data_IF_026625451677
#
_entry.id   IF_026625451677
#
_cell.length_a   1.000
_cell.length_b   1.000
_cell.length_c   1.000
_cell.angle_alpha   90.00
_cell.angle_beta   90.00
_cell.angle_gamma   90.00
#
_symmetry.space_group_name_H-M   'P 1'
#
loop_
_entity.id
_entity.type
_entity.pdbx_description
1 polymer ?
#
# COMPACT_ATOMS: atom_id res chain seq x y z
N UNK A 1 15.98 0.91 -15.33
CA UNK A 1 15.57 -0.24 -14.17
C UNK A 1 14.49 -0.14 -14.29
N UNK A 2 13.59 1.22 -13.76
CA UNK A 2 12.14 1.58 -13.75
C UNK A 2 11.81 1.40 -15.01
N UNK A 3 11.99 1.29 -15.91
CA UNK A 3 11.55 1.43 -17.49
C UNK A 3 11.12 -0.10 -17.84
N UNK A 4 12.48 -1.53 -17.13
CA UNK A 4 11.25 -2.79 -16.89
C UNK A 4 10.12 -2.95 -16.44
N UNK A 5 10.14 -1.49 -15.61
CA UNK A 5 8.85 -2.27 -14.68
C UNK A 5 7.46 -1.22 -15.34
N UNK A 6 7.95 -0.06 -16.13
CA UNK A 6 6.74 0.55 -16.89
C UNK A 6 6.56 -0.55 -18.19
N UNK A 7 7.92 -1.17 -18.67
CA UNK A 7 7.11 -2.25 -19.89
C UNK A 7 6.31 -2.99 -19.43
N UNK A 8 6.73 -3.76 -18.37
CA UNK A 8 5.97 -5.11 -17.49
C UNK A 8 4.62 -4.47 -17.01
N UNK A 9 4.31 -2.72 -16.74
CA UNK A 9 3.61 -2.51 -16.41
C UNK A 9 2.05 -2.93 -17.72
N UNK A 10 2.85 -2.41 -18.87
CA UNK A 10 2.09 -1.79 -20.36
C UNK A 10 1.81 -3.68 -20.72
N UNK A 11 2.77 -4.15 -20.72
CA UNK A 11 2.66 -5.83 -21.33
C UNK A 11 2.23 -6.70 -20.42
N UNK A 12 1.53 -6.54 -19.24
CA UNK A 12 1.10 -7.77 -18.35
C UNK A 12 -0.25 -7.96 -18.76
N UNK A 13 -0.25 -9.16 -17.91
CA UNK A 13 -1.72 -9.93 -18.38
C UNK A 13 -2.83 -9.32 -17.48
N UNK A 14 -2.93 -8.47 -16.67
CA UNK A 14 -3.41 -7.65 -16.01
C UNK A 14 -4.69 -6.52 -16.84
N UNK A 15 -5.72 -6.22 -16.53
CA UNK A 15 -6.37 -4.85 -17.56
C UNK A 15 -6.05 -3.69 -16.41
N UNK A 16 -5.67 -2.59 -17.23
CA UNK A 16 -5.66 -1.21 -16.11
C UNK A 16 -6.24 -0.30 -17.10
N UNK A 17 -7.60 0.77 -16.62
CA UNK A 17 -7.61 2.21 -17.57
C UNK A 17 -7.35 2.85 -17.14
N UNK A 18 -6.76 3.46 -17.55
CA UNK A 18 -5.69 4.55 -17.84
C UNK A 18 -7.16 6.16 -17.22
N UNK A 19 -7.11 6.56 -16.23
CA UNK A 19 -7.99 7.79 -15.92
C UNK A 19 -7.60 8.87 -16.61
N UNK A 20 -6.42 9.24 -17.04
CA UNK A 20 -6.11 10.56 -17.49
C UNK A 20 -4.76 10.94 -18.41
N UNK A 21 -4.08 11.94 -18.57
CA UNK A 21 -2.93 11.98 -19.47
C UNK A 21 -2.94 10.98 -20.56
N UNK A 22 -1.52 11.06 -20.95
CA UNK A 22 -1.05 10.33 -22.25
C UNK A 22 -0.37 8.71 -21.45
N UNK A 23 -0.56 7.63 -22.58
CA UNK A 23 0.30 6.26 -21.65
C UNK A 23 1.39 6.37 -20.62
N UNK A 24 1.29 5.64 -19.57
CA UNK A 24 2.56 5.93 -19.03
C UNK A 24 3.79 5.69 -19.46
N UNK A 25 4.40 6.06 -19.12
CA UNK A 25 6.09 6.31 -19.68
C UNK A 25 7.39 6.79 -18.58
N UNK A 26 8.54 6.62 -19.15
CA UNK A 26 9.50 7.55 -18.25
C UNK A 26 9.58 8.49 -17.75
N UNK A 27 8.52 9.72 -18.65
CA UNK A 27 8.17 10.58 -18.25
C UNK A 27 7.41 11.15 -17.15
N UNK A 28 6.51 9.70 -16.32
CA UNK A 28 6.00 9.95 -15.33
C UNK A 28 6.79 9.40 -14.23
N UNK A 29 8.39 9.20 -14.13
CA UNK A 29 9.48 8.87 -13.43
C UNK A 29 9.36 10.63 -12.28
N UNK A 30 9.38 10.42 -11.03
CA UNK A 30 8.86 11.23 -10.10
C UNK A 30 8.13 12.86 -10.35
N UNK A 31 7.02 12.38 -11.36
CA UNK A 31 5.92 13.25 -11.53
C UNK A 31 5.10 12.77 -10.86
N UNK A 32 3.76 13.15 -11.05
CA UNK A 32 2.52 12.79 -10.10
C UNK A 32 1.81 11.93 -10.52
N UNK A 33 0.93 11.14 -9.30
CA UNK A 33 0.19 10.19 -9.42
C UNK A 33 -0.47 9.75 -11.05
N UNK A 34 -0.12 8.84 -11.80
CA UNK A 34 -0.71 7.91 -12.28
C UNK A 34 -1.96 7.28 -11.97
N UNK A 35 -3.15 7.44 -12.45
CA UNK A 35 -4.55 6.78 -11.92
C UNK A 35 -4.94 5.59 -12.72
N UNK A 36 -5.47 4.57 -12.92
CA UNK A 36 -5.91 3.90 -13.10
C UNK A 36 -7.35 3.50 -12.66
N UNK A 37 -8.17 2.89 -13.06
CA UNK A 37 -9.21 1.54 -12.76
C UNK A 37 -8.93 0.19 -13.13
N UNK A 38 -8.72 -0.61 -12.10
CA UNK A 38 -8.73 -2.18 -12.29
C UNK A 38 -9.93 -2.66 -10.83
N UNK A 39 -9.74 -4.10 -11.79
CA UNK A 39 -10.32 -4.82 -10.76
C UNK A 39 -9.12 -5.90 -9.70
N UNK A 40 -10.21 -6.33 -8.91
CA UNK A 40 -9.30 -7.13 -7.56
C UNK A 40 -8.35 -7.86 -7.94
N UNK A 41 -8.62 -9.07 -8.88
CA UNK A 41 -7.70 -9.83 -9.90
C UNK A 41 -6.51 -9.13 -10.52
N UNK A 42 -6.84 -8.22 -11.51
CA UNK A 42 -5.99 -7.74 -12.04
C UNK A 42 -5.14 -6.98 -11.17
N UNK A 43 -5.12 -6.24 -10.33
CA UNK A 43 -4.51 -5.67 -8.88
C UNK A 43 -3.73 -6.66 -7.63
N UNK A 44 -3.88 -8.22 -8.04
CA UNK A 44 -3.29 -8.95 -7.59
C UNK A 44 -1.95 -9.44 -8.23
N UNK A 45 -2.58 -9.72 -9.72
CA UNK A 45 -1.44 -10.07 -10.85
C UNK A 45 -0.37 -8.72 -10.91
N UNK A 46 -0.67 -7.81 -10.89
CA UNK A 46 0.10 -6.87 -10.93
C UNK A 46 0.72 -6.90 -9.62
N UNK A 47 0.55 -6.86 -8.53
CA UNK A 47 1.35 -6.95 -7.20
C UNK A 47 2.38 -8.11 -6.98
N UNK A 48 1.61 -8.79 -7.57
CA UNK A 48 2.75 -10.39 -7.63
C UNK A 48 4.39 -9.98 -8.47
N UNK A 49 3.38 -9.85 -9.39
CA UNK A 49 4.75 -8.58 -10.70
C UNK A 49 5.45 -8.17 -9.85
N UNK A 50 5.17 -7.22 -9.36
CA UNK A 50 6.32 -6.09 -8.30
C UNK A 50 6.86 -7.00 -7.16
N UNK A 51 6.15 -7.46 -6.77
CA UNK A 51 6.85 -8.28 -5.54
C UNK A 51 8.58 -9.22 -6.60
N UNK A 52 7.86 -9.77 -7.94
CA UNK A 52 9.18 -10.53 -8.62
C UNK A 52 10.20 -9.27 -8.97
N UNK A 53 9.84 -7.99 -9.66
CA UNK A 53 10.70 -7.23 -9.81
C UNK A 53 11.59 -6.81 -8.62
N UNK A 54 10.83 -6.77 -7.43
CA UNK A 54 11.79 -6.49 -6.09
C UNK A 54 13.01 -7.20 -5.72
N UNK A 55 11.79 -8.65 -5.84
CA UNK A 55 13.63 -9.75 -5.75
C UNK A 55 14.36 -9.84 -6.80
N UNK A 56 14.05 -9.02 -7.61
CA UNK A 56 14.79 -9.34 -8.97
C UNK A 56 15.55 -8.33 -8.84
N UNK A 57 15.78 -7.18 -7.69
CA UNK A 57 16.17 -5.90 -7.56
C UNK A 57 15.98 -5.02 -9.18
N UNK A 58 15.01 -5.01 -9.13
CA UNK A 58 14.59 -4.23 -10.76
C UNK A 58 14.18 -2.31 -9.76
N UNK A 59 13.17 -2.77 -8.44
CA UNK A 59 12.87 -1.95 -7.99
C UNK A 59 12.59 -2.25 -6.42
N UNK A 60 12.31 -1.35 -5.22
CA UNK A 60 11.76 -1.05 -4.33
C UNK A 60 10.25 -0.76 -4.40
N UNK A 61 8.96 -1.67 -4.29
CA UNK A 61 8.21 -1.84 -4.41
C UNK A 61 7.31 -1.47 -2.82
N UNK A 62 6.71 -0.32 -2.99
CA UNK A 62 5.69 0.01 -1.92
C UNK A 62 4.19 0.22 -1.83
N UNK A 63 3.22 -0.16 -1.44
CA UNK A 63 1.81 -0.48 -1.30
C UNK A 63 1.34 0.12 -0.23
N UNK A 64 -0.10 1.04 -0.65
CA UNK A 64 -0.60 1.33 0.80
C UNK A 64 -2.03 1.44 0.30
N UNK A 65 -2.75 0.40 0.80
CA UNK A 65 -4.18 0.22 0.55
C UNK A 65 -5.19 0.65 1.37
N UNK A 66 -5.73 1.11 0.98
CA UNK A 66 -7.03 1.61 1.16
C UNK A 66 -8.45 0.63 1.24
N UNK A 67 -8.95 0.09 2.59
CA UNK A 67 -9.46 -0.80 2.04
C UNK A 67 -9.55 -1.74 0.97
N UNK A 68 -11.46 -1.94 0.11
CA UNK A 68 -11.57 -2.14 -0.86
C UNK A 68 -11.75 -1.07 -2.14
N UNK A 69 -11.38 0.27 -1.68
CA UNK A 69 -11.60 1.27 -2.54
C UNK A 69 -10.24 1.29 -3.84
N UNK A 70 -8.92 1.78 -3.38
CA UNK A 70 -7.46 1.75 -3.80
C UNK A 70 -6.31 1.23 -3.24
N UNK A 71 -5.39 1.02 -4.34
CA UNK A 71 -4.03 1.00 -3.72
C UNK A 71 -3.30 1.97 -4.19
N UNK A 72 -2.58 2.41 -3.44
CA UNK A 72 -1.55 3.34 -3.77
C UNK A 72 -0.42 2.40 -4.17
N UNK A 73 0.30 2.52 -5.41
CA UNK A 73 1.78 1.79 -5.59
C UNK A 73 2.91 3.01 -5.86
N UNK A 74 3.82 2.53 -5.26
CA UNK A 74 5.24 3.90 -5.32
C UNK A 74 6.24 2.46 -5.75
N UNK A 75 6.93 2.35 -7.02
CA UNK A 75 8.13 1.80 -7.47
C UNK A 75 9.06 2.74 -7.26
N UNK A 76 9.87 2.53 -6.22
CA UNK A 76 11.14 3.28 -6.58
C UNK A 76 12.37 2.26 -6.86
N UNK A 77 13.22 3.26 -8.20
CA UNK A 77 14.71 2.94 -8.16
C UNK A 77 15.17 1.84 -6.99
N UNK A 78 16.48 1.36 -7.50
CA UNK A 78 17.12 0.13 -6.60
C UNK A 78 18.11 1.48 -5.60
N UNK A 79 18.91 2.49 -5.97
CA UNK A 79 18.89 3.40 -5.52
C UNK A 79 17.87 4.53 -4.48
N UNK A 80 16.86 4.16 -4.67
CA UNK A 80 15.45 5.14 -4.23
C UNK A 80 15.62 6.69 -4.48
N UNK A 81 16.58 6.97 -5.40
CA UNK A 81 16.27 8.29 -5.97
C UNK A 81 15.23 8.38 -7.07
N UNK A 82 14.27 7.35 -7.66
CA UNK A 82 13.65 8.12 -8.91
C UNK A 82 12.20 7.30 -8.39
N UNK A 83 11.18 7.87 -8.67
CA UNK A 83 9.64 7.06 -7.81
C UNK A 83 9.04 7.17 -8.65
N UNK A 84 8.05 6.03 -9.18
CA UNK A 84 6.66 6.34 -10.48
C UNK A 84 5.37 5.33 -9.38
N UNK A 85 5.10 7.00 -9.08
CA UNK A 85 3.29 6.66 -8.34
C UNK A 85 2.35 6.23 -9.14
N UNK A 86 1.78 5.37 -8.63
CA UNK A 86 0.41 4.74 -9.30
C UNK A 86 -0.94 4.70 -8.22
N UNK A 87 -1.87 5.49 -8.74
CA UNK A 87 -3.22 4.94 -8.15
C UNK A 87 -4.17 4.35 -8.60
N UNK A 88 -4.45 3.25 -7.79
CA UNK A 88 -4.84 2.15 -8.55
C UNK A 88 -6.43 1.93 -7.69
N UNK A 89 -7.17 2.38 -8.50
CA UNK A 89 -8.85 2.66 -8.15
C UNK A 89 -9.74 0.95 -8.25
N UNK A 90 -10.09 0.23 -7.18
CA UNK A 90 -10.73 -0.63 -7.43
C UNK A 90 -12.45 -0.02 -7.66
N UNK A 91 -12.31 0.65 -6.94
CA UNK A 91 -14.11 1.92 -7.18
C UNK A 91 -13.72 3.20 -7.08
N UNK A 92 -13.87 3.85 -7.91
CA UNK A 92 -13.62 5.20 -7.82
C UNK A 92 -14.92 6.20 -7.82
N UNK A 93 -14.88 6.49 -6.50
CA UNK A 93 -16.00 7.31 -6.14
C UNK A 93 -16.74 8.19 -7.49
N UNK A 94 -17.97 7.91 -7.99
CA UNK A 94 -18.42 9.05 -8.75
C UNK A 94 -19.44 9.85 -7.80
N UNK A 95 -19.59 11.37 -8.54
CA UNK A 95 -19.31 12.86 -7.43
C UNK A 95 -20.93 12.79 -7.12
N UNK A 96 -21.86 11.96 -8.26
CA UNK A 96 -23.51 12.15 -8.22
C UNK A 96 -23.97 10.97 -7.35
N UNK A 97 -24.67 11.42 -6.44
CA UNK A 97 -25.64 10.13 -5.36
C UNK A 97 -24.96 9.04 -4.79
N UNK A 98 -23.74 9.35 -4.76
CA UNK A 98 -23.07 8.23 -4.10
C UNK A 98 -22.70 6.67 -4.68
N UNK A 99 -22.95 7.08 -5.94
CA UNK A 99 -22.17 6.18 -7.09
C UNK A 99 -20.80 5.74 -7.28
N UNK A 100 -20.71 4.34 -7.44
CA UNK A 100 -19.15 4.28 -7.67
C UNK A 100 -18.84 3.25 -8.78
N UNK A 101 -17.76 4.08 -9.77
CA UNK A 101 -17.45 3.48 -10.80
C UNK A 101 -16.11 2.24 -10.51
N UNK A 102 -16.47 0.89 -11.09
CA UNK A 102 -15.59 -0.03 -11.17
C UNK A 102 -15.62 -0.59 -12.91
N UNK A 103 -14.46 -1.33 -12.79
CA UNK A 103 -13.92 -1.79 -14.13
C UNK A 103 -14.99 -2.58 -14.94
N UNK A 104 -15.72 -3.34 -14.01
CA UNK A 104 -16.95 -3.81 -14.93
C UNK A 104 -17.73 -3.33 -15.51
N UNK A 105 -18.05 -1.83 -15.18
CA UNK A 105 -18.98 -0.57 -15.59
C UNK A 105 -17.68 -0.45 -16.85
N UNK A 106 -17.03 -0.40 -17.69
CA UNK A 106 -16.22 -0.15 -18.52
C UNK A 106 -15.71 -1.29 -19.38
N UNK A 107 -16.53 -2.25 -18.94
CA UNK A 107 -16.07 -3.47 -20.33
C UNK A 107 -16.48 -3.30 -21.85
N UNK A 108 -17.33 -2.67 -22.01
CA UNK A 108 -17.74 -1.94 -23.55
C UNK A 108 -16.45 -1.13 -23.90
N UNK A 109 -16.13 -0.79 -23.20
CA UNK A 109 -14.55 0.11 -23.54
C UNK A 109 -13.06 -0.54 -23.37
N UNK A 110 -13.43 -1.79 -22.71
CA UNK A 110 -12.00 -2.82 -22.48
C UNK A 110 -11.96 -3.71 -24.27
N UNK A 111 -10.49 -3.35 -24.83
CA UNK A 111 -10.21 -3.98 -25.87
C UNK A 111 -9.47 -5.57 -25.61
N UNK A 112 -9.09 -5.48 -24.25
CA UNK A 112 -7.83 -6.52 -23.79
C UNK A 112 -7.49 -6.23 -22.56
N UNK A 113 -6.18 -7.12 -22.20
CA UNK A 113 -5.49 -7.05 -21.34
C UNK A 113 -4.58 -6.02 -21.11
N UNK A 114 -3.72 -5.60 -20.63
CA UNK A 114 -2.81 -4.23 -20.51
C UNK A 114 -3.25 -2.70 -20.31
N UNK A 115 -2.57 -2.15 -20.81
CA UNK A 115 -2.83 -0.92 -20.29
C UNK A 115 -4.14 -0.35 -21.32
N UNK A 116 -5.30 0.29 -21.04
CA UNK A 116 -6.18 1.21 -22.39
C UNK A 116 -6.43 2.43 -21.33
N UNK A 117 -7.08 3.15 -22.46
CA UNK A 117 -7.06 4.44 -22.02
C UNK A 117 -8.52 4.88 -22.37
N UNK A 118 -8.94 5.67 -21.55
CA UNK A 118 -10.43 6.25 -21.74
C UNK A 118 -10.48 7.27 -23.02
N UNK A 119 -11.70 7.04 -23.49
CA UNK A 119 -11.60 7.96 -24.76
C UNK A 119 -11.96 9.28 -23.97
N UNK A 120 -11.48 10.37 -24.77
CA UNK A 120 -10.82 11.28 -24.23
C UNK A 120 -12.26 12.25 -23.43
N UNK A 121 -13.22 12.23 -23.97
CA UNK A 121 -14.75 12.36 -23.79
C UNK A 121 -14.75 11.82 -22.38
N UNK A 122 -14.45 10.94 -22.19
CA UNK A 122 -14.92 10.43 -20.80
C UNK A 122 -13.95 11.02 -19.94
N UNK A 123 -12.28 11.34 -20.45
CA UNK A 123 -11.65 11.27 -19.41
C UNK A 123 -12.03 12.41 -18.99
N UNK A 124 -12.38 13.85 -19.86
CA UNK A 124 -12.78 15.08 -19.26
C UNK A 124 -13.65 15.23 -18.29
N UNK A 125 -14.88 14.58 -19.30
CA UNK A 125 -15.85 14.77 -17.85
C UNK A 125 -15.75 13.88 -16.54
N UNK A 126 -15.28 13.00 -16.49
CA UNK A 126 -14.23 12.24 -15.22
C UNK A 126 -13.52 13.29 -14.60
N UNK A 127 -12.73 14.09 -15.12
CA UNK A 127 -11.92 14.72 -14.61
C UNK A 127 -12.56 16.21 -14.14
N UNK A 128 -13.44 16.73 -14.74
CA UNK A 128 -14.60 17.92 -13.80
C UNK A 128 -15.40 17.61 -12.96
N UNK A 129 -15.47 16.22 -13.41
CA UNK A 129 -17.04 15.49 -11.69
C UNK A 129 -15.23 15.24 -10.47
N UNK A 130 -14.65 14.88 -10.73
CA UNK A 130 -13.60 15.08 -10.02
C UNK A 130 -13.23 16.48 -9.48
N UNK A 131 -13.02 17.26 -10.13
CA UNK A 131 -12.49 18.74 -9.52
C UNK A 131 -13.84 19.15 -8.59
N UNK A 132 -15.02 18.82 -9.36
CA UNK A 132 -16.16 19.10 -8.43
C UNK A 132 -16.20 18.88 -7.49
N UNK A 133 -15.92 17.61 -7.20
CA UNK A 133 -16.03 16.67 -5.44
C UNK A 133 -14.96 16.93 -4.64
N UNK A 134 -12.91 17.52 -4.72
CA UNK A 134 -12.37 17.98 -4.16
C UNK A 134 -12.68 19.85 -4.01
N UNK A 135 -14.01 19.93 -4.49
CA UNK A 135 -13.89 21.68 -4.09
C UNK A 135 -12.65 22.31 -4.13
N UNK A 136 -11.86 22.53 -5.62
CA UNK A 136 -10.77 22.67 -6.40
C UNK A 136 -10.87 24.34 -6.76
N UNK A 137 -9.82 24.79 -6.02
CA UNK A 137 -9.85 26.70 -7.09
C UNK A 137 -9.36 26.36 -8.08
N UNK A 138 -9.96 26.82 -9.24
CA UNK A 138 -9.79 26.37 -10.83
C UNK A 138 -8.47 27.08 -11.34
N UNK A 139 -8.47 28.65 -10.35
CA UNK A 139 -7.71 29.62 -10.51
C UNK A 139 -6.21 29.01 -10.41
N UNK A 140 -5.80 27.95 -9.61
CA UNK A 140 -4.82 27.84 -9.47
C UNK A 140 -4.14 27.17 -10.85
N UNK A 141 -2.72 27.65 -11.03
CA UNK A 141 -1.57 27.48 -12.48
C UNK A 141 -1.40 25.85 -12.65
N UNK A 142 -2.17 24.80 -12.06
CA UNK A 142 -2.04 23.57 -12.47
C UNK A 142 -3.42 22.84 -12.61
N UNK A 143 -4.62 23.40 -12.49
CA UNK A 143 -5.98 22.93 -13.11
C UNK A 143 -5.95 23.77 -14.11
N UNK A 144 -5.33 24.89 -14.10
CA UNK A 144 -5.79 25.74 -15.45
C UNK A 144 -5.28 25.77 -16.62
N UNK A 145 -3.79 24.87 -15.96
CA UNK A 145 -2.99 24.43 -17.54
C UNK A 145 -3.68 23.09 -18.33
N UNK A 146 -4.49 22.44 -17.47
CA UNK A 146 -5.18 20.81 -18.12
C UNK A 146 -6.21 21.03 -18.09
N UNK A 147 -7.27 22.56 -17.80
CA UNK A 147 -8.34 23.29 -18.88
C UNK A 147 -8.09 23.02 -19.87
N UNK A 148 -6.84 24.13 -19.89
CA UNK A 148 -6.31 24.75 -21.47
C UNK A 148 -5.94 23.71 -22.27
N UNK A 149 -5.35 22.80 -22.28
CA UNK A 149 -5.04 21.03 -22.61
C UNK A 149 -6.12 20.49 -23.22
N UNK A 150 -7.35 20.48 -22.20
CA UNK A 150 -8.77 19.27 -22.75
C UNK A 150 -9.03 19.98 -23.69
N UNK A 151 -9.31 21.56 -23.74
CA UNK A 151 -9.67 22.38 -24.05
C UNK A 151 -9.56 22.30 -25.42
N UNK A 152 -8.14 22.30 -25.89
CA UNK A 152 -7.71 22.03 -27.09
C UNK A 152 -7.90 20.94 -27.72
N UNK A 153 -7.75 19.88 -26.75
CA UNK A 153 -7.67 18.65 -27.29
C UNK A 153 -9.51 17.51 -27.37
N UNK A 154 -10.23 18.18 -26.84
CA UNK A 154 -11.91 18.14 -26.77
C UNK A 154 -12.51 18.81 -26.93
N UNK A 155 -12.70 18.69 -28.65
CA UNK A 155 -13.99 20.16 -29.16
C UNK A 155 -15.18 20.31 -28.60
N UNK A 156 -16.01 18.50 -27.91
CA UNK A 156 -17.05 18.52 -27.28
C UNK A 156 -17.30 19.44 -26.20
N UNK A 157 -16.11 19.81 -25.11
CA UNK A 157 -15.77 20.06 -24.20
C UNK A 157 -15.48 21.77 -24.42
N UNK A 158 -14.91 22.33 -25.43
CA UNK A 158 -14.43 23.10 -25.47
C UNK A 158 -14.97 24.24 -24.94
N UNK A 159 -16.04 24.99 -25.21
CA UNK A 159 -17.16 25.66 -25.21
C UNK A 159 -16.92 25.79 -23.18
N UNK A 160 -17.68 24.47 -23.01
CA UNK A 160 -17.87 24.38 -21.13
C UNK A 160 -16.22 25.03 -20.40
N UNK A 161 -15.09 24.53 -20.79
CA UNK A 161 -14.43 24.44 -20.58
C UNK A 161 -13.56 25.90 -20.85
N UNK A 162 -13.97 26.58 -21.22
CA UNK A 162 -14.03 28.26 -21.15
C UNK A 162 -14.95 28.85 -20.57
N UNK A 163 -15.81 28.37 -20.57
CA UNK A 163 -16.34 28.89 -19.05
C UNK A 163 -16.22 28.79 -17.78
N UNK A 164 -15.90 27.55 -17.43
CA UNK A 164 -15.15 27.41 -16.31
C UNK A 164 -13.76 27.87 -16.24
N UNK A 165 -12.80 28.09 -17.33
CA UNK A 165 -11.63 29.01 -17.05
C UNK A 165 -12.36 30.23 -16.81
N UNK A 166 -12.93 31.28 -17.40
CA UNK A 166 -13.37 32.15 -16.96
C UNK A 166 -14.33 32.91 -16.04
N UNK A 167 -15.01 31.73 -15.24
CA UNK A 167 -15.43 31.59 -14.11
C UNK A 167 -14.69 31.45 -12.45
N UNK A 168 -13.96 30.07 -13.06
CA UNK A 168 -12.90 29.76 -12.05
C UNK A 168 -13.70 28.72 -11.32
N UNK A 169 -14.77 28.46 -11.26
CA UNK A 169 -15.88 27.27 -10.80
C UNK A 169 -16.51 26.67 -12.04
N UNK A 170 -16.63 25.45 -11.57
CA UNK A 170 -17.76 24.85 -12.61
C UNK A 170 -19.20 24.66 -12.43
N UNK A 171 -19.89 25.71 -13.60
CA UNK A 171 -21.25 25.71 -13.59
C UNK A 171 -21.73 24.53 -13.73
N UNK A 172 -23.59 24.82 -13.17
CA UNK A 172 -24.14 23.63 -12.84
C UNK A 172 -24.75 22.73 -14.43
N UNK A 173 -24.87 23.78 -15.11
CA UNK A 173 -24.78 22.91 -16.73
C UNK A 173 -23.65 22.20 -17.13
N UNK A 174 -22.55 22.79 -16.86
CA UNK A 174 -21.37 21.68 -17.10
C UNK A 174 -20.91 20.45 -16.27
N UNK A 175 -21.61 20.80 -15.08
CA UNK A 175 -21.31 19.74 -14.29
C UNK A 175 -22.57 18.60 -14.94
N UNK A 176 -23.82 18.88 -14.67
CA UNK A 176 -25.09 18.14 -15.77
C UNK A 176 -24.53 17.46 -16.96
N UNK A 177 -23.75 18.35 -18.07
CA UNK A 177 -23.59 17.68 -19.21
C UNK A 177 -22.20 16.62 -18.98
N UNK A 178 -21.66 16.83 -17.98
CA UNK A 178 -20.32 15.61 -17.59
C UNK A 178 -20.78 14.78 -17.13
N UNK A 179 -21.92 14.62 -16.17
CA UNK A 179 -22.70 13.69 -15.47
C UNK A 179 -23.57 12.66 -16.52
N UNK A 180 -24.02 13.92 -17.62
CA UNK A 180 -24.85 12.91 -18.41
C UNK A 180 -23.83 12.17 -19.09
N UNK A 181 -22.90 12.33 -19.92
CA UNK A 181 -21.90 11.44 -20.98
C UNK A 181 -21.71 10.34 -19.96
N UNK A 182 -20.81 10.69 -18.35
CA UNK A 182 -20.52 9.22 -17.65
C UNK A 182 -21.98 8.87 -17.29
N UNK A 183 -23.30 8.96 -17.34
CA UNK A 183 -24.45 8.10 -17.25
C UNK A 183 -24.66 7.63 -18.77
N UNK A 184 -24.54 7.90 -19.91
CA UNK A 184 -24.51 7.54 -21.16
C UNK A 184 -23.36 6.09 -21.00
N UNK A 185 -22.50 6.43 -21.14
CA UNK A 185 -21.11 5.24 -21.25
C UNK A 185 -20.74 4.14 -20.29
N UNK A 186 -21.75 4.56 -19.07
CA UNK A 186 -21.34 3.50 -17.98
C UNK A 186 -23.07 2.97 -17.11
N UNK A 187 -24.09 3.43 -17.93
CA UNK A 187 -25.24 3.11 -17.41
C UNK A 187 -25.64 3.86 -16.10
N UNK A 188 -26.94 3.31 -15.82
CA UNK A 188 -27.31 3.39 -14.21
C UNK A 188 -26.66 2.45 -13.52
N UNK A 189 -25.52 2.79 -13.06
CA UNK A 189 -25.47 2.15 -12.28
C UNK A 189 -25.69 1.88 -10.33
N UNK A 190 -26.48 0.68 -10.05
CA UNK A 190 -27.68 1.10 -9.06
C UNK A 190 -26.55 1.52 -7.84
N UNK A 191 -27.49 2.73 -7.22
CA UNK A 191 -26.74 3.40 -5.53
C UNK A 191 -26.63 2.31 -4.95
N UNK A 192 -25.61 1.25 -4.89
CA UNK A 192 -25.53 0.71 -3.26
C UNK A 192 -24.78 1.95 -2.32
N UNK A 193 -26.06 1.93 -1.09
CA UNK A 193 -25.85 2.27 -0.21
C UNK A 193 -24.24 2.03 0.39
N UNK A 194 -23.54 2.36 0.19
CA UNK A 194 -22.24 2.67 1.00
C UNK A 194 -22.97 1.86 2.53
N UNK A 195 -22.48 0.53 2.93
CA UNK A 195 -22.71 0.34 3.81
C UNK A 195 -21.93 0.98 4.96
N UNK A 196 -23.11 1.39 5.83
CA UNK A 196 -22.43 1.88 7.28
C UNK A 196 -21.27 1.20 7.69
N UNK A 197 -20.74 0.18 7.53
CA UNK A 197 -19.47 -0.17 7.90
C UNK A 197 -18.25 0.11 7.36
N UNK A 198 -18.26 1.53 7.13
CA UNK A 198 -17.02 2.14 7.40
C UNK A 198 -16.42 2.11 8.52
N UNK A 199 -16.07 1.25 8.73
CA UNK A 199 -15.99 0.97 10.38
C UNK A 199 -14.32 1.61 9.78
N UNK A 200 -14.46 2.67 10.88
CA UNK A 200 -13.18 3.64 10.97
C UNK A 200 -11.81 3.15 10.19
N UNK A 201 -11.43 4.03 9.20
CA UNK A 201 -10.14 3.70 8.88
C UNK A 201 -9.07 4.03 10.26
N UNK A 202 -9.86 4.67 11.01
CA UNK A 202 -9.25 4.90 12.29
C UNK A 202 -9.58 3.45 13.54
N UNK A 203 -8.55 2.39 13.70
CA UNK A 203 -9.32 1.71 14.42
C UNK A 203 -9.01 1.96 16.37
N UNK A 204 -10.21 1.30 16.58
CA UNK A 204 -10.22 1.43 18.36
C UNK A 204 -8.94 2.15 19.07
N UNK A 205 -7.54 1.50 18.61
CA UNK A 205 -6.40 1.85 19.43
C UNK A 205 -5.21 2.30 18.26
N UNK A 206 -5.74 3.62 17.73
CA UNK A 206 -4.93 4.24 17.16
C UNK A 206 -3.45 4.43 17.74
N UNK A 207 -2.42 4.65 16.86
CA UNK A 207 -1.36 4.89 17.78
C UNK A 207 -1.38 6.80 17.38
N UNK A 208 -0.49 6.97 18.61
CA UNK A 208 -0.70 8.44 18.63
C UNK A 208 0.36 9.13 17.20
N UNK A 209 -0.63 10.20 16.61
CA UNK A 209 0.35 10.63 15.48
C UNK A 209 1.44 11.22 15.59
N UNK A 210 1.58 11.63 16.68
CA UNK A 210 2.71 12.03 16.76
C UNK A 210 4.14 11.36 17.01
N UNK A 211 3.57 10.08 16.95
CA UNK A 211 5.25 9.29 17.27
C UNK A 211 5.35 8.55 16.13
N UNK A 212 6.95 8.57 14.77
CA UNK A 212 6.80 7.79 13.43
C UNK A 212 7.68 6.28 14.30
N UNK A 213 6.81 5.82 13.99
CA UNK A 213 7.40 3.89 14.15
C UNK A 213 7.65 3.15 12.67
N UNK A 214 8.89 2.38 12.71
CA UNK A 214 8.65 1.51 11.14
C UNK A 214 8.81 0.25 12.04
N UNK A 215 8.18 -0.50 11.86
CA UNK A 215 8.29 -1.96 11.72
C UNK A 215 9.50 -2.50 10.54
N UNK A 216 10.74 -3.05 10.99
CA UNK A 216 11.46 -3.79 9.66
C UNK A 216 11.59 -5.59 10.05
N UNK A 217 10.94 -6.04 9.37
CA UNK A 217 10.63 -7.44 9.20
C UNK A 217 11.34 -8.22 7.63
N UNK A 218 11.45 -9.01 7.38
CA UNK A 218 12.65 -10.09 6.58
C UNK A 218 12.88 -11.19 7.26
N UNK A 219 13.77 -12.42 6.20
CA UNK A 219 13.83 -13.39 6.49
C UNK A 219 15.43 -13.27 7.78
N UNK A 220 15.78 -14.14 8.57
CA UNK A 220 16.46 -14.59 9.48
C UNK A 220 17.86 -14.47 7.55
N UNK A 221 18.62 -13.92 8.06
CA UNK A 221 19.73 -13.74 7.77
C UNK A 221 19.82 -12.14 6.14
N UNK A 222 18.45 -11.86 6.41
CA UNK A 222 17.99 -10.50 5.36
C UNK A 222 19.09 -9.67 5.79
N UNK A 223 19.17 -9.26 6.51
CA UNK A 223 20.32 -8.19 7.02
C UNK A 223 19.17 -7.07 8.12
N UNK A 224 18.04 -7.15 8.52
CA UNK A 224 17.47 -6.69 9.21
C UNK A 224 18.06 -5.50 10.20
N UNK A 225 18.82 -6.13 11.23
CA UNK A 225 19.08 -5.44 12.32
C UNK A 225 20.42 -4.94 12.29
N UNK A 226 21.15 -5.29 11.06
CA UNK A 226 22.24 -4.26 10.28
C UNK A 226 21.73 -2.77 9.96
N UNK A 227 21.25 -3.04 8.71
CA UNK A 227 20.08 -1.94 8.22
C UNK A 227 19.37 -0.97 9.31
N UNK A 228 18.90 -1.88 10.14
CA UNK A 228 18.46 -1.08 11.21
C UNK A 228 19.13 0.03 12.21
N UNK A 229 20.45 -0.55 12.48
CA UNK A 229 21.89 0.42 12.89
C UNK A 229 22.35 1.14 11.93
N UNK A 230 22.38 0.79 10.97
CA UNK A 230 22.85 1.62 9.95
C UNK A 230 22.54 2.85 9.26
N UNK A 231 21.34 2.94 9.69
CA UNK A 231 19.98 3.69 9.60
C UNK A 231 20.14 4.69 11.11
N UNK A 232 20.50 4.50 11.81
CA UNK A 232 20.04 5.24 12.88
C UNK A 232 21.63 6.10 13.02
N UNK A 233 22.86 5.14 12.32
CA UNK A 233 24.15 6.04 12.60
C UNK A 233 24.44 7.35 11.28
N UNK A 234 23.58 6.92 9.91
CA UNK A 234 23.63 7.52 9.04
C UNK A 234 22.75 8.85 9.32
N UNK A 235 21.69 8.64 10.10
CA UNK A 235 20.21 10.04 10.49
C UNK A 235 20.35 10.31 11.44
N UNK A 236 20.64 11.62 12.09
CA UNK A 236 19.97 11.33 13.71
C UNK A 236 18.21 11.75 13.77
N UNK A 237 17.58 11.52 12.53
CA UNK A 237 15.82 11.40 12.70
C UNK A 237 15.46 9.79 13.23
N UNK A 238 16.14 9.02 13.27
CA UNK A 238 16.42 7.86 13.11
C UNK A 238 16.58 7.64 14.84
N UNK A 239 15.76 7.51 15.84
CA UNK A 239 15.72 8.15 17.25
C UNK A 239 16.46 6.70 18.32
N UNK A 240 16.13 5.18 17.54
CA UNK A 240 16.49 4.03 18.11
C UNK A 240 15.83 2.88 17.47
N UNK A 241 16.63 1.53 17.85
CA UNK A 241 16.42 0.68 17.42
C UNK A 241 15.82 -0.62 18.59
N UNK A 242 14.61 -0.58 18.45
CA UNK A 242 14.23 -1.47 18.94
C UNK A 242 13.61 -3.06 19.14
N UNK A 243 13.96 -4.27 19.56
CA UNK A 243 13.81 -5.67 19.34
C UNK A 243 12.37 -6.17 19.79
N UNK A 244 11.14 -6.09 18.58
CA UNK A 244 9.80 -6.42 18.99
C UNK A 244 9.60 -7.50 20.01
N UNK A 245 10.58 -8.75 19.12
CA UNK A 245 10.36 -9.90 20.88
C UNK A 245 10.49 -9.79 21.75
N UNK A 246 10.90 -8.95 22.47
CA UNK A 246 10.54 -8.54 24.07
C UNK A 246 9.14 -8.28 24.22
N UNK A 247 8.44 -7.45 22.94
CA UNK A 247 7.07 -7.87 23.59
C UNK A 247 6.15 -8.64 23.72
N UNK A 248 6.21 -9.70 23.29
CA UNK A 248 5.68 -10.81 23.50
C UNK A 248 6.09 -12.56 24.39
N UNK A 249 7.73 -12.29 24.24
CA UNK A 249 8.50 -13.47 24.74
C UNK A 249 8.66 -13.31 26.08
N UNK A 250 8.43 -12.06 26.34
CA UNK A 250 8.87 -11.55 28.18
C UNK A 250 7.09 -11.72 28.62
N UNK A 251 5.83 -12.12 28.06
CA UNK A 251 4.79 -11.20 28.30
C UNK A 251 4.33 -11.97 29.77
N UNK A 252 3.95 -11.08 30.85
CA UNK A 252 3.54 -11.82 32.21
C UNK A 252 2.50 -12.82 32.37
N UNK A 253 1.67 -12.22 30.97
CA UNK A 253 0.20 -13.05 30.46
C UNK A 253 0.44 -14.40 29.80
N UNK A 254 1.41 -14.16 29.17
CA UNK A 254 2.02 -15.35 28.19
C UNK A 254 2.41 -16.42 29.32
N UNK A 255 3.47 -15.96 30.70
CA UNK A 255 3.91 -16.76 31.58
C UNK A 255 2.32 -17.39 32.33
N UNK A 256 1.01 -16.38 32.81
CA UNK A 256 -0.30 -17.14 33.00
C UNK A 256 -0.73 -17.73 32.04
N UNK A 257 -1.13 -17.80 31.11
CA UNK A 257 -1.65 -18.89 29.73
C UNK A 257 -0.57 -20.03 30.32
N UNK A 258 0.07 -20.39 30.09
CA UNK A 258 1.30 -21.40 30.26
C UNK A 258 0.70 -22.09 31.55
N UNK A 259 0.40 -21.47 32.50
CA UNK A 259 0.28 -22.31 34.15
C UNK A 259 -1.22 -22.15 33.63
N UNK A 260 -2.21 -21.71 33.41
CA UNK A 260 -3.74 -21.85 33.71
C UNK A 260 -4.54 -22.28 32.60
N UNK A 261 -3.82 -22.75 31.21
CA UNK A 261 -4.03 -22.91 29.86
C UNK A 261 -3.70 -24.03 29.67
N UNK A 262 -2.01 -24.47 29.64
CA UNK A 262 -1.71 -25.71 29.37
C UNK A 262 -2.29 -26.74 30.14
N UNK A 263 -2.49 -26.94 31.19
CA UNK A 263 -3.07 -28.12 31.89
C UNK A 263 -4.35 -28.68 30.96
N UNK A 264 -4.96 -27.72 30.32
CA UNK A 264 -6.08 -28.32 29.54
C UNK A 264 -5.91 -28.38 28.14
N UNK A 265 -4.86 -28.24 27.33
CA UNK A 265 -4.68 -28.12 26.06
C UNK A 265 -3.29 -29.71 25.85
N UNK A 266 -4.11 -30.91 26.71
CA UNK A 266 -2.62 -31.60 26.93
C UNK A 266 -2.03 -32.03 25.57
N UNK A 267 -2.61 -32.17 24.49
CA UNK A 267 -2.31 -32.53 22.91
C UNK A 267 -1.16 -32.05 22.22
N UNK A 268 -0.86 -30.37 22.11
CA UNK A 268 -0.47 -29.97 21.33
C UNK A 268 0.22 -28.64 21.92
N UNK A 269 1.69 -28.22 21.72
CA UNK A 269 1.96 -26.93 22.13
C UNK A 269 1.07 -25.65 21.12
N UNK A 270 1.00 -26.35 19.75
CA UNK A 270 -0.05 -25.69 18.93
C UNK A 270 -0.94 -25.17 19.08
N UNK A 271 -1.75 -26.03 19.40
CA UNK A 271 -3.18 -25.53 20.15
C UNK A 271 -2.98 -24.61 20.83
N UNK A 272 -2.22 -24.59 22.25
CA UNK A 272 -2.14 -23.89 23.12
C UNK A 272 -1.75 -22.24 22.86
N UNK A 273 -0.71 -22.19 21.84
CA UNK A 273 -0.34 -21.01 20.75
C UNK A 273 -1.41 -20.31 19.86
N UNK A 274 -1.92 -21.38 19.27
CA UNK A 274 -3.30 -20.48 18.71
C UNK A 274 -4.10 -19.89 19.77
N UNK A 275 -4.59 -20.48 20.75
CA UNK A 275 -5.73 -19.92 22.26
C UNK A 275 -4.86 -18.76 22.81
N UNK A 276 -3.62 -18.56 22.95
CA UNK A 276 -2.97 -18.29 23.51
C UNK A 276 -2.47 -16.74 22.70
N UNK A 277 -2.50 -16.53 21.17
CA UNK A 277 -2.16 -15.45 20.17
C UNK A 277 -3.13 -14.33 20.59
N UNK A 278 -4.06 -14.83 20.68
CA UNK A 278 -4.58 -13.20 20.21
C UNK A 278 -4.28 -12.00 21.57
N UNK A 279 -4.49 -13.03 22.92
CA UNK A 279 -4.17 -12.43 24.11
C UNK A 279 -2.95 -11.74 23.85
N UNK A 280 -1.54 -12.67 23.72
CA UNK A 280 -0.46 -11.97 23.45
C UNK A 280 -0.18 -10.67 22.55
N UNK A 281 -0.97 -11.38 21.48
CA UNK A 281 -0.44 -10.11 20.87
C UNK A 281 -1.47 -8.31 21.08
N UNK A 282 -2.77 -8.53 21.32
CA UNK A 282 -3.12 -7.48 22.50
C UNK A 282 -2.41 -7.21 22.91
N UNK A 283 -1.84 -7.36 24.24
CA UNK A 283 -0.67 -7.00 24.85
C UNK A 283 0.35 -6.89 24.69
N UNK A 284 0.74 -7.08 23.09
CA UNK A 284 2.15 -7.05 22.84
C UNK A 284 1.70 -5.71 22.45
N UNK A 285 0.80 -5.13 21.47
CA UNK A 285 0.32 -3.58 20.79
C UNK A 285 0.64 -2.98 21.23
N UNK A 286 -0.49 -2.85 23.01
CA UNK A 286 -0.50 -2.45 24.14
C UNK A 286 0.66 -1.67 24.62
N UNK A 287 1.51 -2.84 24.86
CA UNK A 287 2.92 -2.55 25.33
C UNK A 287 3.64 -1.34 24.36
N UNK A 288 3.74 -1.79 23.17
CA UNK A 288 4.22 -1.16 22.02
C UNK A 288 3.18 0.48 22.11
N UNK A 289 2.75 0.68 22.30
CA UNK A 289 1.99 2.11 22.28
C UNK A 289 2.46 2.34 23.49
N UNK A 290 2.29 1.88 24.50
CA UNK A 290 2.93 2.49 26.10
C UNK A 290 4.07 2.93 25.94
N UNK A 291 5.13 2.46 24.89
CA UNK A 291 6.59 3.01 24.97
C UNK A 291 6.38 3.72 23.83
N UNK A 292 6.00 3.89 22.61
CA UNK A 292 5.70 4.46 21.60
C UNK A 292 5.16 5.89 22.34
N UNK A 293 4.45 6.23 23.72
CA UNK A 293 3.90 7.61 23.94
C UNK A 293 5.03 8.20 25.07
N UNK A 294 5.77 7.60 25.69
CA UNK A 294 7.10 7.61 26.22
C UNK A 294 8.11 8.00 25.31
N UNK A 295 8.00 7.93 24.09
CA UNK A 295 8.91 8.16 23.15
C UNK A 295 8.59 9.04 22.29
N UNK A 296 9.19 10.24 22.77
CA UNK A 296 8.20 11.76 21.87
C UNK A 296 9.18 11.85 20.64
N UNK A 297 10.19 11.95 20.67
CA UNK A 297 11.14 12.32 19.88
C UNK A 297 11.92 11.29 18.54
N UNK A 298 11.80 11.43 16.99
CA UNK A 298 12.38 11.22 16.26
C UNK A 298 11.86 9.36 15.62
N UNK A 299 12.37 8.79 14.77
CA UNK A 299 11.65 7.65 14.05
C UNK A 299 11.95 6.30 15.07
N UNK A 300 10.82 5.61 15.58
CA UNK A 300 11.84 4.18 15.99
C UNK A 300 11.52 3.06 14.97
N UNK A 301 12.89 2.49 14.85
CA UNK A 301 12.96 1.05 14.22
C UNK A 301 12.58 0.13 15.21
N UNK A 302 11.78 -0.62 14.93
CA UNK A 302 11.00 -1.80 14.87
C UNK A 302 11.70 -3.41 14.89
N UNK A 303 13.03 -3.70 14.90
CA UNK A 303 13.66 -4.89 14.48
C UNK A 303 12.63 -6.09 14.95
N UNK A 304 12.10 -6.93 13.77
CA UNK A 304 10.79 -7.91 14.31
C UNK A 304 9.80 -7.02 14.74
N UNK A 305 9.13 -6.50 14.04
CA UNK A 305 7.59 -6.23 14.57
C UNK A 305 6.80 -7.05 15.09
N UNK A 306 5.51 -6.86 15.73
CA UNK A 306 4.39 -7.26 16.09
C UNK A 306 3.95 -8.80 14.70
N UNK A 307 4.03 -8.10 14.10
CA UNK A 307 3.53 -9.02 12.44
C UNK A 307 4.35 -10.49 12.22
N UNK A 308 5.39 -9.80 12.24
CA UNK A 308 6.55 -11.25 12.83
C UNK A 308 5.89 -11.80 13.92
N UNK A 309 5.07 -11.82 14.93
CA UNK A 309 4.90 -12.82 15.77
C UNK A 309 3.71 -13.73 15.19
N UNK A 310 2.66 -12.98 14.22
CA UNK A 310 2.07 -13.78 13.38
C UNK A 310 2.38 -14.96 12.30
N UNK A 311 3.48 -14.38 11.71
CA UNK A 311 3.97 -15.20 10.68
C UNK A 311 4.37 -16.72 11.44
N UNK A 312 5.32 -16.23 12.90
CA UNK A 312 5.99 -17.68 13.69
C UNK A 312 4.81 -18.28 14.58
N UNK A 313 3.72 -18.13 14.17
CA UNK A 313 2.59 -19.13 14.95
C UNK A 313 2.05 -19.63 13.26
N UNK A 314 2.48 -19.48 12.05
CA UNK A 314 1.72 -19.77 11.08
C UNK A 314 2.39 -21.24 10.34
N UNK A 315 3.16 -22.01 11.24
CA UNK A 315 3.14 -23.36 10.80
C UNK A 315 2.40 -24.56 10.72
N UNK A 316 1.25 -23.80 10.53
CA UNK A 316 0.30 -24.81 9.80
C UNK A 316 -1.01 -24.18 8.56
N UNK A 317 -1.31 -24.66 8.12
CA UNK A 317 -2.61 -23.86 6.97
C UNK A 317 -4.13 -23.46 7.87
N UNK A 318 -3.76 -23.10 9.29
CA UNK A 318 -5.30 -23.36 9.66
C UNK A 318 -5.50 -21.56 9.98
N UNK A 319 -6.91 -21.27 10.16
CA UNK A 319 -7.59 -20.57 10.37
C UNK A 319 -7.36 -19.31 11.23
N UNK A 320 -6.76 -19.82 12.30
CA UNK A 320 -5.88 -18.57 13.64
C UNK A 320 -5.65 -17.72 12.56
N UNK A 321 -4.83 -16.95 11.39
CA UNK A 321 -4.38 -16.48 11.10
C UNK A 321 -5.16 -15.45 10.95
N UNK A 322 -6.43 -15.49 10.75
CA UNK A 322 -7.84 -14.87 10.37
C UNK A 322 -7.78 -13.94 11.15
N UNK A 323 -7.85 -14.77 12.66
CA UNK A 323 -8.69 -13.54 13.62
C UNK A 323 -7.32 -13.06 14.36
N UNK A 324 -6.23 -13.89 14.01
CA UNK A 324 -4.78 -12.28 14.79
C UNK A 324 -4.84 -11.19 13.50
N UNK A 325 -5.25 -11.55 11.82
CA UNK A 325 -5.61 -10.77 11.22
C UNK A 325 -6.71 -9.04 11.53
N UNK A 326 -8.14 -10.07 12.23
CA UNK A 326 -8.84 -9.06 12.48
C UNK A 326 -8.65 -8.43 13.71
N UNK A 327 -8.02 -8.55 14.53
CA UNK A 327 -7.56 -8.35 16.00
C UNK A 327 -6.49 -7.58 15.07
N UNK A 328 -5.93 -7.39 14.62
CA UNK A 328 -4.73 -6.43 14.31
C UNK A 328 -5.42 -5.02 13.41
N UNK A 329 -6.47 -5.44 12.97
CA UNK A 329 -7.42 -4.21 12.51
C UNK A 329 -8.43 -3.13 13.41
N UNK A 330 -8.38 -3.98 14.92
CA UNK A 330 -8.73 -3.60 15.99
C UNK A 330 -7.87 -2.30 16.56
N UNK A 331 -6.59 -2.89 16.33
CA UNK A 331 -5.22 -1.99 16.79
C UNK A 331 -5.42 -0.68 15.91
N UNK A 332 -5.54 -0.20 15.11
CA UNK A 332 -5.83 1.19 14.92
C UNK A 332 -4.46 1.44 13.67
N UNK A 333 -4.53 2.60 13.52
CA UNK A 333 -3.48 3.32 12.34
C UNK A 333 -1.85 2.26 12.22
N UNK A 334 -1.99 1.55 11.18
CA UNK A 334 -0.93 0.46 11.62
C UNK A 334 0.78 1.19 11.34
N UNK A 335 1.75 0.44 11.87
CA UNK A 335 2.81 1.06 11.68
C UNK A 335 3.58 0.22 10.12
N UNK A 336 4.06 1.71 9.47
CA UNK A 336 4.97 0.99 8.42
C UNK A 336 5.50 -0.13 8.54
N UNK A 337 5.71 -1.29 7.12
CA UNK A 337 6.32 -2.37 7.44
C UNK A 337 7.48 -2.53 6.30
N UNK A 338 8.59 -2.31 6.60
CA UNK A 338 10.06 -2.36 5.43
C UNK A 338 9.72 -3.71 5.73
N UNK A 339 10.05 -4.82 4.59
CA UNK A 339 10.15 -5.94 4.29
C UNK A 339 11.40 -6.49 3.53
N UNK A 340 12.71 -6.56 4.28
CA UNK A 340 13.70 -6.57 3.76
C UNK A 340 14.42 -7.69 3.06
N UNK A 341 13.88 -7.65 1.83
CA UNK A 341 14.77 -8.89 0.75
C UNK A 341 16.20 -8.60 0.56
N UNK A 342 16.50 -10.43 0.70
CA UNK A 342 17.82 -10.43 0.13
C UNK A 342 17.92 -11.75 -0.45
N UNK A 343 18.73 -11.82 -1.40
CA UNK A 343 19.62 -12.99 -2.74
C UNK A 343 19.71 -14.63 -1.32
N UNK A 344 19.02 -15.53 -1.74
CA UNK A 344 19.19 -16.65 -0.77
C UNK A 344 20.51 -16.71 -1.14
N UNK A 345 21.62 -16.61 -1.67
CA UNK A 345 22.91 -16.97 -1.66
C UNK A 345 23.64 -15.99 -0.66
N UNK A 346 22.80 -14.86 -0.72
CA UNK A 346 23.51 -13.99 0.20
C UNK A 346 23.33 -13.93 1.78
N UNK A 347 22.20 -14.93 1.81
CA UNK A 347 21.20 -14.79 3.10
C UNK A 347 22.46 -16.72 4.10
N UNK A 348 22.47 -17.34 2.98
CA UNK A 348 23.01 -18.62 3.14
C UNK A 348 24.84 -18.21 3.57
N UNK A 349 25.01 -17.29 2.83
CA UNK A 349 26.34 -16.61 3.53
C UNK A 349 26.45 -16.11 4.76
N UNK A 350 25.50 -15.78 5.36
CA UNK A 350 25.73 -15.47 6.80
C UNK A 350 24.86 -16.34 7.98
N UNK A 351 23.83 -17.33 7.09
CA UNK A 351 23.27 -17.81 7.80
C UNK A 351 23.22 -19.40 7.42
N UNK A 352 22.99 -20.46 7.80
CA UNK A 352 23.34 -22.05 7.71
C UNK A 352 21.67 -22.67 7.87
N UNK A 353 20.97 -21.51 9.11
CA UNK A 353 19.80 -22.08 8.91
C UNK A 353 18.35 -22.35 8.57
N UNK A 354 18.52 -21.32 7.09
CA UNK A 354 17.28 -21.38 6.54
C UNK A 354 17.59 -22.26 4.98
N UNK A 355 16.28 -23.00 4.93
CA UNK A 355 16.30 -23.50 3.67
C UNK A 355 15.87 -22.75 2.40
N UNK A 356 16.21 -22.35 1.15
CA UNK A 356 15.81 -21.84 0.17
C UNK A 356 14.11 -22.07 -0.07
N UNK A 357 13.93 -23.20 0.89
CA UNK A 357 11.86 -23.08 0.26
C UNK A 357 11.71 -22.31 1.59
N UNK A 358 12.15 -22.51 2.36
CA UNK A 358 11.81 -21.44 3.79
C UNK A 358 12.03 -20.29 3.39
N UNK A 359 13.17 -19.40 2.98
CA UNK A 359 13.25 -18.31 2.82
C UNK A 359 11.82 -18.06 1.47
N UNK A 360 11.59 -18.24 0.70
CA UNK A 360 10.75 -18.19 -0.46
C UNK A 360 9.31 -18.26 0.00
N UNK A 361 8.78 -19.16 0.70
CA UNK A 361 7.78 -19.26 1.48
C UNK A 361 7.47 -18.02 2.46
N UNK A 362 8.59 -17.73 3.34
CA UNK A 362 8.28 -16.09 4.06
C UNK A 362 7.86 -14.93 3.27
N UNK A 363 9.05 -15.18 2.73
CA UNK A 363 8.84 -13.61 1.62
C UNK A 363 7.29 -13.88 0.70
N UNK A 364 6.78 -14.43 -0.03
CA UNK A 364 6.04 -14.69 -0.02
C UNK A 364 5.09 -14.21 0.66
N UNK A 365 4.61 -15.27 1.31
CA UNK A 365 3.83 -15.02 2.88
C UNK A 365 3.45 -13.45 3.55
N UNK A 366 4.84 -13.07 3.29
CA UNK A 366 4.68 -11.55 4.10
C UNK A 366 3.74 -10.73 3.13
N UNK A 367 4.65 -10.75 2.13
CA UNK A 367 3.80 -9.98 0.62
C UNK A 367 2.45 -10.30 0.69
N UNK A 368 1.84 -11.46 0.24
CA UNK A 368 0.44 -11.40 0.46
C UNK A 368 0.11 -11.27 1.60
N UNK A 369 0.27 -11.33 3.00
CA UNK A 369 -0.28 -10.99 4.06
C UNK A 369 -0.24 -9.53 4.06
N UNK A 370 0.71 -8.87 3.63
CA UNK A 370 0.92 -7.22 4.02
C UNK A 370 0.11 -6.41 2.78
N UNK A 371 0.85 -6.51 1.33
CA UNK A 371 0.44 -5.96 0.20
C UNK A 371 -1.45 -6.48 -0.21
N UNK A 372 -1.01 -7.67 -0.26
CA UNK A 372 -2.83 -8.34 -0.46
C UNK A 372 -3.47 -7.93 0.44
N UNK A 373 -3.74 -7.99 1.84
CA UNK A 373 -4.45 -8.45 2.54
C UNK A 373 -4.77 -7.80 3.69
N UNK A 374 -3.78 -6.37 3.88
CA UNK A 374 -3.43 -5.17 5.42
C UNK A 374 -3.77 -4.26 4.51
N UNK A 375 -4.49 -3.51 4.93
CA UNK A 375 -4.23 -1.88 4.82
C UNK A 375 -3.26 -1.24 5.40
N UNK A 376 -1.94 -1.26 5.45
CA UNK A 376 -0.62 -0.98 6.04
C UNK A 376 -0.61 -0.45 4.60
N UNK A 377 0.54 0.59 5.36
CA UNK A 377 2.17 1.06 4.47
C UNK A 377 3.00 0.09 4.66
N UNK A 378 3.41 -0.65 3.28
CA UNK A 378 4.10 -1.82 2.93
C UNK A 378 4.81 -1.60 2.30
N UNK A 379 6.15 -1.84 2.58
CA UNK A 379 7.68 -1.27 1.36
C UNK A 379 8.64 -2.54 1.16
N UNK A 380 8.49 -3.24 0.32
CA UNK A 380 8.90 -4.32 -0.21
C UNK A 380 10.80 -3.72 -0.44
N UNK A 381 11.76 -3.83 0.19
CA UNK A 381 12.90 -3.75 0.05
C UNK A 381 13.87 -4.64 -0.26
N UNK A 382 14.60 -4.06 -1.50
CA UNK A 382 15.66 -4.94 -1.63
C UNK A 382 17.16 -4.94 -1.29
N UNK A 383 17.46 -5.54 -0.76
CA UNK A 383 18.78 -5.65 0.55
C UNK A 383 19.93 -6.53 -0.26
N UNK A 384 20.40 -6.18 -1.74
CA UNK A 384 21.26 -7.03 -2.41
C UNK A 384 22.88 -6.12 -2.13
N UNK A 385 22.45 -4.76 -1.87
CA UNK A 385 23.90 -3.87 -2.13
C UNK A 385 24.66 -3.89 -0.81
N UNK A 386 25.78 -3.32 -0.74
CA UNK A 386 26.31 -3.15 0.18
C UNK A 386 25.76 -2.55 1.34
N UNK A 387 25.85 -2.54 2.80
CA UNK A 387 25.28 -1.93 3.78
C UNK A 387 25.11 -0.55 3.65
N UNK A 388 26.03 0.46 3.65
CA UNK A 388 25.73 1.86 2.77
C UNK A 388 24.77 2.15 2.32
N UNK A 389 25.33 1.40 1.09
CA UNK A 389 24.54 1.54 -0.40
C UNK A 389 22.60 1.57 -0.10
N UNK A 390 22.56 0.36 0.55
CA UNK A 390 21.29 -0.38 0.91
C UNK A 390 20.64 1.09 2.28
N UNK A 391 21.64 1.64 3.13
CA UNK A 391 20.91 2.11 3.80
C UNK A 391 20.33 3.56 3.81
N UNK A 392 21.15 4.11 2.50
CA UNK A 392 21.11 5.56 1.80
C UNK A 392 19.71 5.07 1.09
N UNK A 393 20.11 4.14 0.18
CA UNK A 393 18.75 3.54 -0.53
C UNK A 393 17.08 3.77 0.11
N UNK A 394 17.24 2.95 1.20
CA UNK A 394 15.76 3.36 2.03
C UNK A 394 15.90 4.12 2.61
N UNK A 395 16.63 5.09 3.32
CA UNK A 395 16.76 6.48 3.80
C UNK A 395 15.84 7.41 3.07
N UNK A 396 16.31 7.35 1.52
CA UNK A 396 15.95 8.23 0.52
C UNK A 396 14.33 7.96 0.30
N UNK A 397 13.89 6.66 -0.02
CA UNK A 397 12.64 5.93 0.05
C UNK A 397 11.60 6.47 1.53
N UNK A 398 12.30 6.18 2.19
CA UNK A 398 11.69 6.54 3.72
C UNK A 398 11.25 7.99 3.74
N UNK A 399 11.87 9.01 2.98
CA UNK A 399 11.65 10.42 3.13
C UNK A 399 10.79 10.68 2.14
N UNK A 400 10.65 10.06 0.72
CA UNK A 400 9.24 10.51 -0.32
C UNK A 400 8.01 9.73 0.44
N UNK A 401 8.19 8.50 1.35
CA UNK A 401 6.52 8.48 1.61
C UNK A 401 6.48 8.97 3.00
N UNK A 402 7.17 9.90 3.72
CA UNK A 402 6.79 10.65 5.00
C UNK A 402 6.26 11.72 4.69
#
# INVERSE_FOLDING_TARGET
>A
MLDNCIKGIKEGSWTLLQLRGDLISSADVNGDDVDFLTSPESLELLLKSVFEWTRNGWCHGHVRRRLNRKAELCLFSPEGSACLKLDLWLRLPQLDEGRTLTLENCVGLLSGTGIQRLPLRLEVALYLQHLLAKKKDLREGKYRKSLTDYRQRCPEFALDLERVEELGIIPGEVKEHSAGILREAFGESPARKTSLLGIHEEGFLSYPRTVKAISVMGCDGAGKTSLSWSLTELEKRYARVFTGKHLYRKSWLYKLAVIFIRPFTFQSRERFDELCAPLVYLRACLGLRIKLLRWKRGITLIDRGLLDFMYLNRKSDRPGFSRLFFLSRLCGKRIPVVHVMADYAAIRQRKDEVSEKGHECYDMDMWQAHALRCPTDYLAFNNTGSLKSSSQALDQVLRELS
#
